data_IF_140764651160
#
_entry.id   IF_140764651160
#
_cell.length_a   1.000
_cell.length_b   1.000
_cell.length_c   1.000
_cell.angle_alpha   90.00
_cell.angle_beta   90.00
_cell.angle_gamma   90.00
#
_symmetry.space_group_name_H-M   'P 1'
#
loop_
_entity.id
_entity.type
_entity.pdbx_description
1 polymer ?
#
# COMPACT_ATOMS: atom_id res chain seq x y z
N UNK A 1 -6.36 -16.36 -21.42
CA UNK A 1 -5.49 -15.94 -22.53
C UNK A 1 -4.42 -14.77 -21.87
N UNK A 2 -3.15 -15.39 -21.73
CA UNK A 2 -2.28 -14.42 -21.75
C UNK A 2 -1.61 -13.29 -22.71
N UNK A 3 -2.12 -12.04 -22.57
CA UNK A 3 -2.25 -11.05 -23.67
C UNK A 3 -0.58 -10.51 -23.44
N UNK A 4 0.33 -10.29 -23.93
CA UNK A 4 1.72 -9.63 -23.78
C UNK A 4 1.89 -8.83 -23.64
N UNK A 5 1.81 -7.77 -23.04
CA UNK A 5 2.21 -6.25 -23.36
C UNK A 5 3.91 -6.13 -23.93
N UNK A 6 3.82 -5.15 -24.15
CA UNK A 6 5.17 -4.50 -25.18
C UNK A 6 5.72 -3.78 -23.89
N UNK A 7 6.83 -3.78 -23.67
CA UNK A 7 7.40 -2.87 -22.42
C UNK A 7 7.27 -1.41 -22.90
N UNK A 8 7.26 -0.65 -23.85
CA UNK A 8 6.85 0.43 -24.17
C UNK A 8 5.00 0.70 -23.39
N UNK A 9 4.10 -0.26 -24.16
CA UNK A 9 3.13 -0.41 -23.18
C UNK A 9 2.54 -0.09 -22.03
N UNK A 10 3.87 -0.97 -21.25
CA UNK A 10 3.89 -1.03 -19.61
C UNK A 10 4.24 0.09 -19.23
N UNK A 11 5.40 1.01 -19.84
CA UNK A 11 5.85 1.96 -19.32
C UNK A 11 4.38 3.34 -19.53
N UNK A 12 4.24 3.21 -20.31
CA UNK A 12 2.66 3.95 -20.48
C UNK A 12 1.95 3.52 -19.67
N UNK A 13 1.52 2.11 -18.83
CA UNK A 13 0.16 2.07 -18.08
C UNK A 13 0.92 2.28 -17.01
N UNK A 14 1.90 2.23 -16.43
CA UNK A 14 2.62 2.02 -15.00
C UNK A 14 4.12 3.61 -15.42
N UNK A 15 3.50 5.06 -15.34
CA UNK A 15 4.24 6.18 -14.98
C UNK A 15 5.52 5.87 -14.21
N UNK A 16 6.25 6.59 -14.20
CA UNK A 16 7.57 6.88 -13.19
C UNK A 16 7.83 7.60 -12.54
N UNK A 17 6.64 8.44 -12.34
CA UNK A 17 5.60 9.44 -11.29
C UNK A 17 4.30 9.12 -11.20
N UNK A 18 4.15 9.03 -9.82
CA UNK A 18 2.38 9.11 -9.93
C UNK A 18 1.27 9.89 -10.44
N UNK A 19 0.62 9.22 -11.13
CA UNK A 19 -0.73 9.86 -11.65
C UNK A 19 -1.53 10.37 -10.50
N UNK A 20 -2.65 11.39 -11.14
CA UNK A 20 -3.65 12.18 -10.21
C UNK A 20 -4.29 11.03 -9.24
N UNK A 21 -4.87 10.10 -9.75
CA UNK A 21 -5.79 9.48 -8.83
C UNK A 21 -4.31 8.33 -8.35
N UNK A 22 -3.42 8.18 -8.47
CA UNK A 22 -2.58 7.11 -7.88
C UNK A 22 -2.05 8.20 -6.49
N UNK A 23 -2.05 9.39 -6.63
CA UNK A 23 -1.84 10.63 -5.30
C UNK A 23 -2.80 10.63 -4.65
N UNK A 24 -3.91 10.65 -5.06
CA UNK A 24 -5.46 10.33 -4.10
C UNK A 24 -5.81 9.08 -3.69
N UNK A 25 -5.34 8.33 -3.87
CA UNK A 25 -5.60 6.57 -3.19
C UNK A 25 -4.60 6.80 -2.50
N UNK A 26 -3.29 7.27 -2.33
CA UNK A 26 -2.18 6.99 -1.31
C UNK A 26 -2.60 7.83 -0.37
N UNK A 27 -2.92 9.25 -0.62
CA UNK A 27 -3.68 10.39 0.06
C UNK A 27 -4.67 9.46 1.38
N UNK A 28 -5.43 8.59 1.02
CA UNK A 28 -5.66 7.56 1.75
C UNK A 28 -7.13 8.45 2.48
N UNK A 29 -7.09 7.79 4.33
CA UNK A 29 -8.14 8.43 5.16
C UNK A 29 -7.45 9.78 5.84
N UNK A 30 -8.30 10.31 6.28
CA UNK A 30 -7.38 11.89 7.07
C UNK A 30 -6.90 11.41 7.99
N UNK A 31 -6.70 10.26 9.18
CA UNK A 31 -6.04 10.10 9.96
C UNK A 31 -4.53 9.39 8.98
N UNK A 32 -4.32 9.36 7.90
CA UNK A 32 -3.33 9.26 7.12
C UNK A 32 -2.28 10.79 6.88
N UNK A 33 -3.30 11.61 6.49
CA UNK A 33 -3.17 12.56 6.38
C UNK A 33 -2.34 13.36 7.30
N UNK A 34 -3.05 13.15 8.34
CA UNK A 34 -3.00 13.91 9.66
C UNK A 34 -1.48 13.22 10.29
N UNK A 35 -1.57 11.98 10.33
CA UNK A 35 -0.31 11.45 10.73
C UNK A 35 1.17 12.08 9.73
N UNK A 36 1.57 11.95 8.86
CA UNK A 36 2.04 12.93 7.76
C UNK A 36 2.41 14.44 8.34
N UNK A 37 1.42 15.19 7.90
CA UNK A 37 1.43 16.52 8.59
C UNK A 37 2.35 16.47 10.24
N UNK A 38 2.27 15.40 10.95
CA UNK A 38 2.59 15.46 12.23
C UNK A 38 3.75 15.26 12.34
N UNK A 39 4.46 14.45 11.12
CA UNK A 39 5.83 13.96 11.45
C UNK A 39 6.46 14.97 10.51
N UNK A 40 5.80 15.77 9.36
CA UNK A 40 6.42 17.27 8.78
C UNK A 40 6.77 18.33 10.06
N UNK A 41 5.68 18.30 10.82
CA UNK A 41 5.52 19.39 12.15
C UNK A 41 6.98 18.69 12.66
N UNK A 42 7.14 17.93 13.06
CA UNK A 42 8.22 16.57 14.43
C UNK A 42 9.12 17.57 13.34
N UNK A 43 9.73 16.84 11.84
CA UNK A 43 11.01 17.28 11.67
C UNK A 43 11.58 18.58 11.71
N UNK A 44 10.20 19.66 11.03
CA UNK A 44 10.76 21.10 11.04
C UNK A 44 11.15 21.48 12.62
N UNK A 45 10.72 20.52 13.80
CA UNK A 45 10.99 20.95 15.35
C UNK A 45 12.45 20.68 15.19
N UNK A 46 12.62 19.56 14.84
CA UNK A 46 14.04 18.74 15.20
C UNK A 46 14.70 19.71 13.85
N UNK A 47 14.60 20.01 13.50
CA UNK A 47 15.77 20.81 12.10
C UNK A 47 15.81 21.54 12.99
N UNK A 48 14.71 23.01 13.55
CA UNK A 48 14.86 24.19 14.28
C UNK A 48 15.44 23.61 15.42
N UNK A 49 15.81 22.38 16.31
CA UNK A 49 16.48 22.20 17.59
C UNK A 49 18.11 21.91 17.39
N UNK A 50 18.45 21.30 16.01
CA UNK A 50 19.40 21.13 15.45
C UNK A 50 20.26 22.51 14.57
N UNK A 51 19.65 23.17 14.57
CA UNK A 51 20.20 24.64 14.57
C UNK A 51 20.60 25.26 15.58
N UNK A 52 19.78 25.31 16.74
CA UNK A 52 19.58 26.15 18.30
C UNK A 52 21.24 25.80 18.67
N UNK A 53 21.18 24.02 18.22
CA UNK A 53 22.14 23.32 19.34
C UNK A 53 23.67 23.80 18.64
N UNK A 54 23.98 23.77 16.89
CA UNK A 54 25.09 23.79 16.44
C UNK A 54 25.78 24.88 15.74
N UNK A 55 24.36 26.00 16.03
CA UNK A 55 24.66 27.63 15.65
C UNK A 55 23.90 27.63 14.32
N UNK A 56 24.56 28.83 13.79
CA UNK A 56 24.39 29.21 12.07
C UNK A 56 24.72 28.78 11.48
N UNK A 57 26.17 28.05 11.59
CA UNK A 57 27.09 27.76 10.55
C UNK A 57 26.37 26.43 9.78
N UNK A 58 25.46 25.91 9.84
CA UNK A 58 24.89 24.72 9.24
C UNK A 58 23.47 25.04 8.84
N UNK A 59 23.12 26.97 8.77
CA UNK A 59 22.09 27.22 8.53
C UNK A 59 21.52 26.73 6.90
N UNK A 60 22.29 27.15 5.98
CA UNK A 60 22.13 26.89 4.70
C UNK A 60 22.38 25.10 4.19
N UNK A 61 22.74 24.11 5.06
CA UNK A 61 22.09 22.98 4.74
C UNK A 61 21.17 22.28 5.44
N UNK A 62 20.61 22.84 6.82
CA UNK A 62 19.43 22.49 7.59
C UNK A 62 18.04 23.32 6.71
N UNK A 63 18.04 24.32 5.88
CA UNK A 63 17.26 25.31 5.86
C UNK A 63 16.22 24.41 4.46
N UNK A 64 17.17 23.42 3.80
CA UNK A 64 16.27 22.99 2.42
C UNK A 64 15.93 21.69 2.97
N UNK A 65 16.96 20.83 4.41
CA UNK A 65 15.81 19.87 4.90
C UNK A 65 14.57 20.17 5.38
N UNK A 66 14.49 21.37 6.19
CA UNK A 66 13.45 21.73 7.13
C UNK A 66 12.11 22.19 6.13
N UNK A 67 12.91 22.40 4.59
CA UNK A 67 11.84 22.32 3.37
C UNK A 67 11.10 21.08 2.87
N UNK A 68 11.94 20.37 2.72
CA UNK A 68 11.85 18.93 2.43
C UNK A 68 11.01 18.55 3.52
N UNK A 69 11.27 18.29 4.81
CA UNK A 69 10.66 17.36 5.61
C UNK A 69 9.84 18.94 6.43
N UNK A 70 8.83 19.79 6.16
CA UNK A 70 7.88 20.56 6.25
C UNK A 70 6.64 20.46 4.83
N UNK A 71 7.09 20.20 3.82
CA UNK A 71 6.09 19.75 2.90
C UNK A 71 6.27 17.77 2.69
N UNK A 72 6.41 17.34 3.31
CA UNK A 72 6.62 15.70 3.48
C UNK A 72 5.15 15.53 3.35
N UNK A 73 4.62 16.00 3.74
CA UNK A 73 2.82 15.75 3.96
C UNK A 73 2.62 15.44 2.19
N UNK A 74 2.97 16.95 1.54
CA UNK A 74 2.75 16.86 0.33
C UNK A 74 2.77 16.16 -0.96
N UNK A 75 4.54 15.67 -0.77
CA UNK A 75 4.99 15.04 -1.90
C UNK A 75 5.23 14.14 -1.62
N UNK A 76 5.47 13.12 0.09
CA UNK A 76 5.57 11.84 0.28
C UNK A 76 4.89 11.04 -0.19
N UNK A 77 3.20 11.26 -0.32
CA UNK A 77 2.16 10.65 -1.28
C UNK A 77 2.79 10.39 -2.75
N UNK A 78 3.63 11.60 -3.09
CA UNK A 78 3.83 10.81 -4.73
C UNK A 78 5.15 10.13 -4.90
N UNK A 79 5.96 10.04 -3.77
CA UNK A 79 7.00 9.47 -3.34
C UNK A 79 6.70 7.63 -3.25
N UNK A 80 6.00 7.97 -2.40
CA UNK A 80 4.84 5.99 -2.20
C UNK A 80 4.49 5.55 -3.47
N UNK A 81 3.77 6.42 -4.34
CA UNK A 81 3.22 5.94 -5.46
C UNK A 81 3.74 5.63 -6.62
N UNK A 82 5.28 6.48 -6.55
CA UNK A 82 5.57 6.15 -7.63
C UNK A 82 7.00 5.28 -7.33
N UNK A 83 7.38 4.77 -5.98
CA UNK A 83 8.46 3.72 -5.43
C UNK A 83 7.20 2.30 -6.03
N UNK A 84 5.93 2.36 -5.56
CA UNK A 84 5.05 1.05 -5.95
C UNK A 84 5.06 1.06 -7.51
N UNK A 85 4.92 2.24 -8.37
CA UNK A 85 5.31 2.13 -9.75
C UNK A 85 6.67 1.55 -10.51
N UNK A 86 7.84 1.84 -9.51
CA UNK A 86 9.22 1.11 -10.01
C UNK A 86 9.14 -0.08 -9.45
N UNK A 87 8.46 -0.80 -8.54
CA UNK A 87 8.53 -2.20 -8.07
C UNK A 87 7.68 -2.88 -9.10
N UNK A 88 6.55 -2.41 -9.70
CA UNK A 88 5.80 -3.04 -10.55
C UNK A 88 6.42 -2.88 -12.31
N UNK A 89 7.14 -1.89 -12.57
CA UNK A 89 7.94 -2.03 -13.73
C UNK A 89 9.62 -2.38 -13.52
N UNK A 90 10.02 -3.18 -12.76
CA UNK A 90 11.26 -4.39 -12.32
C UNK A 90 11.38 -5.31 -13.12
N UNK A 91 9.62 -5.70 -13.59
CA UNK A 91 9.04 -7.09 -13.93
C UNK A 91 9.47 -7.05 -15.29
N UNK A 92 9.98 -8.15 -15.67
CA UNK A 92 10.46 -7.42 -17.86
C UNK A 92 9.74 -8.25 -18.27
N UNK A 93 8.67 -8.92 -18.17
CA UNK A 93 7.76 -9.58 -18.48
C UNK A 93 5.87 -8.89 -18.40
N UNK A 94 4.85 -8.52 -18.54
CA UNK A 94 3.56 -8.35 -18.14
C UNK A 94 2.89 -8.43 -19.20
N UNK A 95 1.90 -8.60 -18.93
CA UNK A 95 0.80 -9.02 -19.91
C UNK A 95 -0.74 -8.92 -19.01
N UNK A 96 -1.99 -8.57 -19.98
CA UNK A 96 -3.31 -8.56 -19.18
C UNK A 96 -3.44 -10.30 -19.22
N UNK A 97 -3.81 -10.83 -18.06
CA UNK A 97 -4.97 -12.02 -17.94
C UNK A 97 -5.87 -11.66 -18.32
N UNK A 98 -6.25 -12.62 -19.59
CA UNK A 98 -8.24 -12.35 -20.38
C UNK A 98 -8.59 -14.04 -20.14
N UNK A 99 -9.28 -13.99 -18.89
CA UNK A 99 -10.07 -15.07 -18.48
C UNK A 99 -11.18 -15.11 -18.34
N UNK A 100 -11.77 -16.23 -17.87
CA UNK A 100 -13.53 -16.13 -17.33
C UNK A 100 -13.73 -16.59 -16.26
N UNK A 101 -14.36 -16.74 -15.39
CA UNK A 101 -14.27 -17.06 -13.95
C UNK A 101 -15.14 -18.55 -14.00
N UNK A 102 -14.49 -19.43 -13.63
CA UNK A 102 -15.05 -20.74 -13.89
C UNK A 102 -15.52 -21.48 -12.48
N UNK A 103 -14.96 -20.96 -11.12
CA UNK A 103 -15.95 -20.94 -9.95
C UNK A 103 -15.82 -20.25 -8.83
N UNK A 104 -16.17 -19.98 -8.01
CA UNK A 104 -16.91 -18.86 -7.16
C UNK A 104 -17.44 -19.54 -5.38
N UNK A 105 -16.18 -19.66 -4.47
CA UNK A 105 -16.17 -20.31 -3.20
C UNK A 105 -15.30 -19.22 -2.43
N UNK A 106 -16.29 -19.65 -1.20
CA UNK A 106 -15.51 -18.67 0.21
C UNK A 106 -15.26 -19.86 1.35
N UNK A 107 -13.95 -19.88 1.80
CA UNK A 107 -12.81 -20.68 2.64
C UNK A 107 -13.07 -19.80 3.67
N UNK A 108 -13.16 -20.34 5.28
CA UNK A 108 -12.45 -19.70 6.18
C UNK A 108 -10.89 -20.64 6.50
N UNK A 109 -9.83 -19.02 6.50
CA UNK A 109 -8.20 -19.56 7.22
C UNK A 109 -8.35 -18.93 8.32
N UNK A 110 -7.66 -19.78 8.84
CA UNK A 110 -7.74 -19.21 10.24
C UNK A 110 -6.31 -18.53 10.79
N UNK A 111 -6.19 -17.42 10.19
CA UNK A 111 -5.13 -16.19 10.41
C UNK A 111 -4.27 -16.13 11.83
N UNK A 112 -4.84 -16.89 12.77
CA UNK A 112 -4.17 -16.84 14.27
C UNK A 112 -5.06 -17.52 15.42
N UNK A 113 -4.03 -17.77 16.79
CA UNK A 113 -4.89 -17.87 18.15
C UNK A 113 -4.36 -17.08 18.71
N UNK A 114 -5.15 -16.57 19.38
CA UNK A 114 -4.89 -15.43 20.45
C UNK A 114 -5.12 -16.05 21.76
N UNK A 115 -4.17 -16.55 22.82
CA UNK A 115 -4.72 -17.16 24.16
C UNK A 115 -4.81 -15.70 25.16
N UNK A 116 -5.98 -15.48 25.24
CA UNK A 116 -6.83 -14.18 26.45
C UNK A 116 -7.07 -14.62 27.24
N UNK A 117 -6.97 -13.82 28.71
CA UNK A 117 -7.63 -14.04 30.00
C UNK A 117 -9.21 -13.38 29.64
N UNK A 118 -9.87 -14.37 30.00
CA UNK A 118 -11.88 -13.85 30.21
C UNK A 118 -11.72 -12.84 31.68
N UNK A 119 -12.77 -11.99 32.02
CA UNK A 119 -12.62 -11.08 33.08
C UNK A 119 -12.31 -12.09 34.66
N UNK A 120 -12.83 -13.52 34.47
CA UNK A 120 -12.92 -14.37 35.50
C UNK A 120 -11.23 -15.17 35.74
N UNK A 121 -10.29 -14.71 35.10
CA UNK A 121 -9.25 -15.21 35.57
C UNK A 121 -8.89 -16.17 33.97
N UNK A 122 -9.79 -17.26 33.72
CA UNK A 122 -9.45 -18.33 32.83
C UNK A 122 -9.08 -17.99 31.58
N UNK A 123 -8.33 -18.93 30.96
CA UNK A 123 -7.43 -18.79 29.60
C UNK A 123 -8.43 -18.89 28.40
N UNK A 124 -8.33 -18.77 27.63
CA UNK A 124 -9.97 -18.65 26.33
C UNK A 124 -8.86 -18.37 25.24
N UNK A 125 -8.98 -19.40 24.33
CA UNK A 125 -8.30 -19.16 23.11
C UNK A 125 -9.24 -18.97 22.44
N UNK A 126 -9.03 -17.59 21.42
CA UNK A 126 -9.61 -16.73 20.85
C UNK A 126 -9.48 -17.18 19.23
N UNK A 127 -10.09 -17.92 18.32
CA UNK A 127 -9.18 -18.04 16.87
C UNK A 127 -10.07 -16.82 16.33
N UNK A 128 -8.73 -16.15 14.93
CA UNK A 128 -8.98 -15.19 14.66
C UNK A 128 -9.58 -15.73 13.45
N UNK A 129 -10.88 -15.49 12.46
CA UNK A 129 -10.91 -16.56 11.09
C UNK A 129 -11.29 -15.38 10.58
N UNK A 130 -10.27 -15.43 9.43
CA UNK A 130 -10.76 -14.27 8.10
C UNK A 130 -11.89 -15.61 6.70
N UNK A 131 -12.90 -15.08 6.45
CA UNK A 131 -13.84 -15.21 5.59
C UNK A 131 -12.90 -14.68 4.48
N UNK A 132 -12.38 -15.43 3.05
CA UNK A 132 -11.48 -15.27 2.07
C UNK A 132 -12.43 -15.67 0.90
N UNK A 133 -12.79 -14.66 -0.52
CA UNK A 133 -13.43 -14.86 -1.29
C UNK A 133 -12.49 -15.50 -2.64
N UNK A 134 -12.66 -16.92 -2.75
CA UNK A 134 -11.83 -17.42 -3.97
C UNK A 134 -12.48 -17.57 -5.07
N UNK A 135 -11.85 -17.02 -6.29
CA UNK A 135 -11.86 -17.10 -7.83
C UNK A 135 -10.99 -17.85 -8.52
N UNK A 136 -11.57 -19.26 -8.61
CA UNK A 136 -10.69 -19.87 -9.78
C UNK A 136 -11.10 -19.05 -11.34
N UNK A 137 -9.93 -18.35 -11.71
CA UNK A 137 -9.84 -17.82 -13.10
C UNK A 137 -9.35 -18.71 -13.72
N UNK A 138 -10.34 -19.27 -15.28
CA UNK A 138 -9.44 -19.84 -16.14
C UNK A 138 -9.80 -19.35 -17.98
N UNK A 139 -8.89 -19.68 -18.75
CA UNK A 139 -8.61 -19.50 -19.76
C UNK A 139 -8.61 -20.62 -20.85
N UNK A 140 -9.28 -19.72 -21.77
CA UNK A 140 -9.03 -20.76 -23.34
C UNK A 140 -8.18 -21.83 -23.50
N UNK A 141 -7.08 -21.43 -23.12
CA UNK A 141 -5.93 -22.12 -23.65
C UNK A 141 -5.60 -23.39 -22.15
N UNK A 142 -6.65 -23.63 -21.49
CA UNK A 142 -6.62 -24.46 -20.08
C UNK A 142 -5.71 -23.93 -19.01
N UNK A 143 -5.14 -22.69 -19.33
CA UNK A 143 -4.32 -22.00 -17.83
C UNK A 143 -5.79 -22.37 -16.60
N UNK A 144 -5.29 -22.07 -15.60
CA UNK A 144 -6.07 -22.24 -14.63
C UNK A 144 -5.30 -21.31 -13.25
N UNK A 145 -5.97 -20.48 -12.62
CA UNK A 145 -5.41 -19.71 -11.57
C UNK A 145 -6.03 -19.61 -10.34
N UNK A 146 -5.94 -19.90 -8.83
CA UNK A 146 -6.93 -19.13 -8.00
C UNK A 146 -6.22 -17.88 -7.74
N UNK A 147 -7.52 -16.60 -7.78
CA UNK A 147 -7.27 -15.21 -7.20
C UNK A 147 -7.93 -15.21 -5.36
N UNK A 148 -7.46 -14.92 -4.79
CA UNK A 148 -8.04 -14.88 -3.51
C UNK A 148 -7.56 -13.51 -2.92
N UNK A 149 -8.67 -12.99 -2.12
CA UNK A 149 -9.35 -11.76 -1.79
C UNK A 149 -9.91 -11.74 -0.84
N UNK A 150 -9.69 -11.01 0.57
CA UNK A 150 -10.54 -11.22 1.70
C UNK A 150 -11.83 -10.53 1.66
N UNK A 151 -12.41 -10.83 2.16
CA UNK A 151 -14.29 -11.33 1.98
C UNK A 151 -14.58 -9.49 2.94
N UNK A 152 -14.56 -8.67 2.56
CA UNK A 152 -15.24 -7.25 3.03
C UNK A 152 -16.43 -7.11 2.90
N UNK A 153 -17.13 -6.69 3.99
CA UNK A 153 -18.66 -6.35 4.06
C UNK A 153 -19.06 -5.92 2.70
N UNK A 154 -18.48 -5.18 2.18
CA UNK A 154 -18.88 -4.22 0.80
C UNK A 154 -19.35 -5.53 -0.09
N UNK A 155 -18.79 -7.08 -0.24
CA UNK A 155 -18.60 -7.54 -1.17
C UNK A 155 -20.13 -8.67 -1.06
N UNK A 156 -20.60 -8.04 0.08
CA UNK A 156 -22.48 -8.63 0.07
C UNK A 156 -23.55 -7.95 -0.48
N UNK A 157 -23.49 -8.38 -1.58
CA UNK A 157 -24.73 -7.91 -2.27
C UNK A 157 -26.31 -8.31 -1.94
#
# INVERSE_FOLDING_TARGET
>A
MLVPLTRETLEQLIPRIATGDQYRYVWGKFSDFLRRLLISVVTVVVVWLIRVILGEGFGGLLLPIGIMGGFYWMWGPVLWASLRNAEYRKYKYSGFFRGQVLDVYITEELIGKEETVNSKGELVIVENRERRLNLEVGDESGFETPVQVPLKRTHQA
#
